data_IF_239830325846
#
_entry.id   IF_239830325846
#
_cell.length_a   1.000
_cell.length_b   1.000
_cell.length_c   1.000
_cell.angle_alpha   90.00
_cell.angle_beta   90.00
_cell.angle_gamma   90.00
#
_symmetry.space_group_name_H-M   'P 1'
#
loop_
_entity.id
_entity.type
_entity.pdbx_description
1 polymer ?
#
# COMPACT_ATOMS: atom_id res chain seq x y z
N UNK A 1 -30.25 -37.02 -28.95
CA UNK A 1 -29.77 -36.64 -27.71
C UNK A 1 -29.58 -36.01 -26.85
N UNK A 2 -30.26 -34.67 -26.23
CA UNK A 2 -30.01 -33.45 -25.90
C UNK A 2 -29.80 -33.92 -24.14
N UNK A 3 -28.49 -33.62 -23.85
CA UNK A 3 -28.15 -33.67 -22.21
C UNK A 3 -28.52 -32.23 -21.72
N UNK A 4 -29.35 -32.50 -20.87
CA UNK A 4 -30.02 -31.00 -19.78
C UNK A 4 -28.77 -31.05 -18.91
N UNK A 5 -28.06 -30.04 -18.94
CA UNK A 5 -27.42 -29.15 -18.13
C UNK A 5 -28.76 -28.69 -16.75
N UNK A 6 -28.06 -29.95 -15.91
CA UNK A 6 -28.99 -30.04 -14.33
C UNK A 6 -28.29 -28.98 -13.79
N UNK A 7 -28.44 -27.41 -14.00
CA UNK A 7 -27.93 -26.53 -12.59
C UNK A 7 -28.60 -26.89 -11.80
N UNK A 8 -27.65 -27.15 -10.59
CA UNK A 8 -27.90 -27.89 -9.31
C UNK A 8 -27.89 -26.36 -8.70
N UNK A 9 -29.33 -26.15 -7.99
CA UNK A 9 -29.10 -24.85 -7.03
C UNK A 9 -28.88 -25.37 -5.81
N UNK A 10 -27.67 -25.13 -5.31
CA UNK A 10 -27.51 -25.17 -3.69
C UNK A 10 -27.31 -23.53 -3.25
N UNK A 11 -28.36 -23.41 -2.23
CA UNK A 11 -28.10 -23.91 -1.11
C UNK A 11 -27.03 -22.79 -0.29
N UNK A 12 -27.27 -21.48 0.46
CA UNK A 12 -27.22 -20.77 1.47
C UNK A 12 -26.08 -21.09 1.46
N UNK A 13 -24.84 -20.26 1.34
CA UNK A 13 -23.48 -20.39 2.07
C UNK A 13 -22.44 -20.02 1.37
N UNK A 14 -22.00 -18.65 1.54
CA UNK A 14 -20.50 -18.88 0.61
C UNK A 14 -20.07 -17.85 -0.18
N UNK A 15 -19.84 -16.46 0.14
CA UNK A 15 -19.88 -15.40 -0.73
C UNK A 15 -18.82 -15.60 -1.41
N UNK A 16 -18.91 -15.61 -2.85
CA UNK A 16 -18.14 -15.23 -3.78
C UNK A 16 -16.59 -14.97 -3.81
N UNK A 17 -15.56 -15.79 -3.57
CA UNK A 17 -14.05 -15.60 -3.29
C UNK A 17 -13.78 -14.73 -3.91
N UNK A 18 -13.50 -13.69 -2.87
CA UNK A 18 -12.55 -12.33 -3.52
C UNK A 18 -11.02 -12.47 -3.86
N UNK A 19 -10.75 -13.56 -3.22
CA UNK A 19 -9.48 -13.91 -3.86
C UNK A 19 -8.63 -13.72 -4.98
N UNK A 20 -8.16 -12.76 -4.51
CA UNK A 20 -6.94 -12.40 -5.73
C UNK A 20 -6.07 -13.53 -6.40
N UNK A 21 -5.84 -13.18 -7.10
CA UNK A 21 -4.46 -14.54 -7.75
C UNK A 21 -3.46 -13.78 -7.23
N UNK A 22 -2.85 -15.25 -7.18
CA UNK A 22 -1.13 -15.16 -6.68
C UNK A 22 -0.42 -14.36 -7.70
N UNK A 23 -0.89 -14.22 -8.71
CA UNK A 23 0.10 -13.17 -9.77
C UNK A 23 -0.27 -11.75 -9.36
N UNK A 24 -1.14 -11.30 -8.87
CA UNK A 24 -1.96 -10.22 -8.49
C UNK A 24 -1.08 -9.77 -7.02
N UNK A 25 -1.20 -10.90 -6.37
CA UNK A 25 -0.54 -10.33 -5.11
C UNK A 25 1.05 -10.03 -4.99
N UNK A 26 1.76 -11.19 -5.90
CA UNK A 26 2.83 -11.34 -5.98
C UNK A 26 3.63 -9.72 -6.21
N UNK A 27 2.71 -9.28 -7.03
CA UNK A 27 3.76 -7.71 -6.77
C UNK A 27 3.63 -6.81 -5.51
N UNK A 28 2.56 -6.79 -4.92
CA UNK A 28 1.70 -6.38 -4.03
C UNK A 28 3.09 -6.67 -2.83
N UNK A 29 3.25 -8.18 -2.56
CA UNK A 29 3.78 -8.14 -2.06
C UNK A 29 5.49 -7.86 -1.55
N UNK A 30 5.91 -7.87 -2.90
CA UNK A 30 7.32 -7.42 -3.55
C UNK A 30 7.37 -6.43 -3.23
N UNK A 31 6.59 -5.23 -3.49
CA UNK A 31 6.91 -4.13 -2.86
C UNK A 31 7.19 -3.78 -0.92
N UNK A 32 6.84 -4.84 -0.50
CA UNK A 32 7.34 -5.05 1.30
C UNK A 32 8.33 -5.17 1.49
N UNK A 33 9.18 -6.04 0.16
CA UNK A 33 10.45 -6.62 0.30
C UNK A 33 11.36 -5.11 0.16
N UNK A 34 12.51 -5.46 1.31
CA UNK A 34 13.56 -4.46 1.14
C UNK A 34 14.22 -4.32 -0.21
N UNK A 35 14.35 -2.94 -1.16
CA UNK A 35 14.14 -3.31 -2.56
C UNK A 35 16.02 -3.23 -2.03
N UNK A 36 17.23 -3.84 -2.54
CA UNK A 36 18.37 -3.45 -2.25
C UNK A 36 18.63 -3.49 -3.53
N UNK A 37 18.87 -1.91 -3.73
CA UNK A 37 19.45 -1.31 -5.09
C UNK A 37 20.48 -0.53 -4.59
N UNK A 38 21.30 -0.27 -5.50
CA UNK A 38 22.69 0.37 -5.05
C UNK A 38 22.24 1.83 -4.26
N UNK A 39 22.83 2.40 -3.64
CA UNK A 39 22.47 3.35 -2.56
C UNK A 39 22.90 4.57 -3.69
N UNK A 40 23.10 4.81 -5.09
CA UNK A 40 23.10 5.52 -5.99
C UNK A 40 21.78 5.55 -6.89
N UNK A 41 21.07 4.77 -6.98
CA UNK A 41 19.92 4.52 -7.70
C UNK A 41 18.56 4.65 -6.60
N UNK A 42 18.17 6.07 -6.37
CA UNK A 42 16.63 6.48 -5.96
C UNK A 42 16.04 5.42 -5.03
N UNK A 43 15.27 6.15 -3.56
CA UNK A 43 14.58 5.31 -2.56
C UNK A 43 13.14 5.49 -3.12
N UNK A 44 12.77 4.21 -3.70
CA UNK A 44 12.24 4.01 -4.59
C UNK A 44 10.98 3.61 -3.79
N UNK A 45 11.05 3.37 -2.90
CA UNK A 45 9.85 3.34 -1.98
C UNK A 45 9.29 4.80 -0.73
N UNK A 46 8.37 5.25 -1.21
CA UNK A 46 8.15 6.52 -1.01
C UNK A 46 7.59 5.96 0.69
N UNK A 47 8.23 6.16 1.73
CA UNK A 47 7.78 5.60 2.87
C UNK A 47 6.60 6.05 3.29
N UNK A 48 5.49 6.62 2.82
CA UNK A 48 3.85 6.75 3.41
C UNK A 48 3.10 6.14 2.34
N UNK A 49 3.78 4.75 1.72
CA UNK A 49 3.21 3.85 0.57
C UNK A 49 1.55 3.15 1.25
N UNK A 50 2.32 3.10 2.37
CA UNK A 50 1.73 1.94 3.12
C UNK A 50 0.28 3.33 4.11
N UNK A 51 0.35 4.25 3.65
CA UNK A 51 -0.84 5.28 3.88
C UNK A 51 -1.42 5.88 2.43
N UNK A 52 -1.20 4.91 1.33
CA UNK A 52 -2.00 5.95 -0.13
C UNK A 52 -3.14 5.72 0.20
N UNK A 53 -3.97 5.53 1.01
CA UNK A 53 -5.66 5.63 1.47
C UNK A 53 -5.60 6.74 2.39
N UNK A 54 -4.92 7.37 2.82
CA UNK A 54 -5.05 8.28 3.43
C UNK A 54 -4.43 9.60 3.07
N UNK A 55 -5.63 10.77 3.42
CA UNK A 55 -5.05 12.03 3.32
C UNK A 55 -3.72 12.89 3.51
N UNK A 56 -2.75 13.05 2.88
CA UNK A 56 -1.56 13.14 2.74
C UNK A 56 -0.91 13.92 3.84
N UNK A 57 -1.89 15.33 4.88
CA UNK A 57 -1.41 15.28 6.18
C UNK A 57 -1.66 14.70 7.42
N UNK A 58 -2.81 13.69 6.74
CA UNK A 58 -2.94 12.65 8.03
C UNK A 58 -1.98 11.68 8.06
N UNK A 59 -1.88 11.47 6.84
CA UNK A 59 -0.76 10.08 6.42
C UNK A 59 0.45 11.10 7.29
N UNK A 60 1.65 12.03 7.23
CA UNK A 60 2.44 12.45 7.91
C UNK A 60 2.55 12.81 9.36
N UNK A 61 1.16 13.04 9.59
CA UNK A 61 1.00 13.15 11.09
C UNK A 61 1.21 11.83 11.92
N UNK A 62 0.73 10.71 11.31
CA UNK A 62 0.71 9.10 11.32
C UNK A 62 2.03 8.59 11.22
N UNK A 63 3.05 9.14 9.66
CA UNK A 63 4.43 8.46 9.73
C UNK A 63 5.30 9.31 11.20
N UNK A 64 4.80 10.43 11.58
CA UNK A 64 5.67 11.17 12.53
C UNK A 64 5.43 9.69 14.03
N UNK A 65 4.23 9.72 14.08
CA UNK A 65 4.04 8.60 15.55
C UNK A 65 4.50 7.36 15.28
N UNK A 66 4.38 6.65 14.16
CA UNK A 66 5.08 5.42 13.99
C UNK A 66 6.07 5.05 13.46
N UNK A 67 6.86 5.84 12.54
CA UNK A 67 8.36 5.98 11.95
C UNK A 67 8.94 7.23 12.67
N UNK A 68 8.57 7.78 13.82
CA UNK A 68 9.47 9.01 14.32
C UNK A 68 10.39 10.04 12.66
N UNK A 69 9.30 9.85 11.29
CA UNK A 69 9.83 10.85 10.32
C UNK A 69 8.60 12.10 10.24
N UNK A 70 9.42 13.55 10.27
CA UNK A 70 9.07 14.46 10.16
C UNK A 70 8.87 15.23 8.86
N UNK A 71 8.10 15.40 8.23
CA UNK A 71 7.07 15.46 6.86
C UNK A 71 7.24 17.21 6.44
N UNK A 72 7.30 17.57 7.44
CA UNK A 72 7.29 19.24 7.49
C UNK A 72 8.68 19.90 8.65
N UNK A 73 9.26 20.66 8.05
CA UNK A 73 10.31 21.82 8.86
C UNK A 73 9.54 22.24 9.97
N UNK A 74 9.89 22.79 11.27
CA UNK A 74 9.09 23.61 12.11
C UNK A 74 9.68 24.91 11.12
N UNK A 75 8.40 26.04 11.16
CA UNK A 75 8.51 27.60 10.54
C UNK A 75 10.51 27.65 11.04
N UNK A 76 10.87 27.74 12.37
CA UNK A 76 11.67 28.85 12.41
C UNK A 76 13.24 27.94 11.94
N UNK A 77 13.51 26.23 12.04
CA UNK A 77 14.04 25.68 11.05
C UNK A 77 13.90 25.80 9.81
N UNK A 78 12.74 26.24 9.00
CA UNK A 78 12.96 26.53 7.52
C UNK A 78 13.44 27.71 7.11
N UNK A 79 12.62 28.28 8.24
CA UNK A 79 13.24 30.43 8.35
C UNK A 79 14.76 30.48 8.19
N UNK A 80 15.37 29.35 9.11
CA UNK A 80 16.86 29.48 9.10
C UNK A 80 17.92 29.12 7.70
N UNK A 81 17.23 28.91 6.77
CA UNK A 81 17.97 28.06 5.92
C UNK A 81 17.91 29.48 4.90
N UNK A 82 17.29 30.39 4.88
CA UNK A 82 17.26 31.65 3.89
C UNK A 82 17.37 32.92 4.94
N UNK A 83 18.19 33.14 5.85
CA UNK A 83 18.73 33.84 6.46
C UNK A 83 19.86 34.43 6.34
#
# INVERSE_FOLDING_TARGET
>A
MTSQAHSAVLGHGITRDHHKSWKELLPELASFLPNQAPVTTFVSQNSLRFMENTPFHDALARARRILGIHGYLELDEFAGFYR
#
